data_IF_397087722811
#
_entry.id   IF_397087722811
#
_cell.length_a   1.000
_cell.length_b   1.000
_cell.length_c   1.000
_cell.angle_alpha   90.00
_cell.angle_beta   90.00
_cell.angle_gamma   90.00
#
_symmetry.space_group_name_H-M   'P 1'
#
loop_
_entity.id
_entity.type
_entity.pdbx_description
1 polymer ?
#
# COMPACT_ATOMS: atom_id res chain seq x y z
N UNK A 1 -29.70 -16.54 -7.31
CA UNK A 1 -28.74 -17.05 -6.19
C UNK A 1 -27.92 -17.95 -6.17
N UNK A 2 -28.11 -18.70 -7.03
CA UNK A 2 -27.77 -20.11 -6.99
C UNK A 2 -25.66 -19.58 -7.74
N UNK A 3 -26.47 -18.92 -8.66
CA UNK A 3 -25.01 -18.16 -9.16
C UNK A 3 -24.32 -17.62 -8.46
N UNK A 4 -24.87 -16.58 -8.00
CA UNK A 4 -24.15 -15.79 -6.49
C UNK A 4 -23.13 -16.70 -5.87
N UNK A 5 -24.23 -17.59 -5.33
CA UNK A 5 -23.03 -18.77 -4.22
C UNK A 5 -22.08 -19.66 -4.97
N UNK A 6 -22.15 -19.99 -6.35
CA UNK A 6 -21.43 -20.30 -6.78
C UNK A 6 -20.10 -19.56 -7.28
N UNK A 7 -20.31 -18.04 -7.47
CA UNK A 7 -18.94 -17.34 -7.76
C UNK A 7 -18.30 -17.07 -6.49
N UNK A 8 -19.31 -17.20 -5.07
CA UNK A 8 -18.15 -17.31 -3.58
C UNK A 8 -17.57 -18.21 -3.64
N UNK A 9 -18.35 -19.20 -3.77
CA UNK A 9 -17.56 -20.30 -3.71
C UNK A 9 -16.49 -20.85 -4.38
N UNK A 10 -16.47 -20.56 -5.52
CA UNK A 10 -15.41 -20.82 -6.40
C UNK A 10 -13.89 -19.33 -5.97
N UNK A 11 -14.75 -18.36 -5.65
CA UNK A 11 -13.47 -17.81 -5.12
C UNK A 11 -13.00 -17.98 -3.96
N UNK A 12 -13.73 -18.60 -2.94
CA UNK A 12 -13.02 -19.49 -1.82
C UNK A 12 -11.92 -19.98 -2.05
N UNK A 13 -12.66 -21.39 -2.74
CA UNK A 13 -11.58 -22.30 -2.69
C UNK A 13 -10.37 -21.63 -3.74
N UNK A 14 -10.63 -21.01 -5.01
CA UNK A 14 -9.69 -20.43 -5.78
C UNK A 14 -7.92 -20.25 -5.16
N UNK A 15 -9.29 -18.89 -3.89
CA UNK A 15 -7.91 -18.35 -3.07
C UNK A 15 -7.23 -19.06 -2.12
N UNK A 16 -8.06 -20.06 -1.45
CA UNK A 16 -7.65 -20.86 -0.03
C UNK A 16 -6.61 -21.86 -1.27
N UNK A 17 -6.51 -22.68 -2.28
CA UNK A 17 -5.64 -23.18 -3.38
C UNK A 17 -4.53 -22.29 -3.72
N UNK A 18 -4.52 -21.05 -3.45
CA UNK A 18 -3.25 -19.29 -3.97
C UNK A 18 -2.56 -19.89 -2.54
N UNK A 19 -3.02 -19.49 -1.77
CA UNK A 19 -2.82 -19.22 -0.09
C UNK A 19 -1.67 -20.66 -0.37
N UNK A 20 -2.28 -21.94 -0.19
CA UNK A 20 -1.52 -23.06 0.17
C UNK A 20 -0.33 -23.26 -1.27
N UNK A 21 -0.81 -22.63 -2.55
CA UNK A 21 0.47 -23.50 -3.27
C UNK A 21 1.37 -21.73 -2.84
N UNK A 22 1.58 -20.48 -2.34
CA UNK A 22 1.81 -19.64 -2.06
C UNK A 22 2.91 -20.05 -0.53
N UNK A 23 2.33 -20.81 0.30
CA UNK A 23 2.81 -21.05 1.11
C UNK A 23 3.90 -22.10 1.17
N UNK A 24 3.36 -23.33 0.46
CA UNK A 24 4.19 -24.23 0.32
C UNK A 24 5.57 -24.46 -1.03
N UNK A 25 5.31 -23.11 -1.73
CA UNK A 25 6.23 -23.29 -2.66
C UNK A 25 5.89 -24.16 -3.80
N UNK A 26 4.58 -24.60 -4.32
CA UNK A 26 4.07 -25.59 -5.41
C UNK A 26 3.97 -24.87 -6.72
N UNK A 27 3.81 -23.56 -6.96
CA UNK A 27 3.00 -23.30 -8.13
C UNK A 27 3.93 -22.63 -9.16
N UNK A 28 4.70 -21.62 -7.91
CA UNK A 28 5.53 -20.73 -8.84
C UNK A 28 6.79 -20.94 -8.44
N UNK A 29 8.10 -20.16 -9.08
CA UNK A 29 9.32 -20.20 -8.94
C UNK A 29 9.84 -19.40 -7.26
N UNK A 30 9.98 -19.62 -6.32
CA UNK A 30 10.38 -18.95 -5.32
C UNK A 30 10.64 -17.58 -5.27
N UNK A 31 11.45 -17.04 -6.86
CA UNK A 31 11.32 -15.88 -7.09
C UNK A 31 10.22 -14.46 -7.60
N UNK A 32 9.18 -15.65 -7.49
CA UNK A 32 7.89 -15.40 -8.13
C UNK A 32 6.84 -15.33 -7.22
N UNK A 33 6.87 -15.73 -5.85
CA UNK A 33 5.93 -16.44 -4.69
C UNK A 33 6.34 -15.46 -3.97
N UNK A 34 4.63 -14.46 -3.98
CA UNK A 34 4.65 -13.38 -2.81
C UNK A 34 4.90 -13.38 -1.84
N UNK A 35 4.41 -14.32 -1.12
CA UNK A 35 4.43 -14.74 0.44
C UNK A 35 6.37 -15.00 0.77
N UNK A 36 6.89 -15.51 0.33
CA UNK A 36 8.19 -15.68 0.37
C UNK A 36 9.17 -14.45 -0.21
N UNK A 37 8.64 -13.91 -1.06
CA UNK A 37 9.10 -12.90 -1.47
C UNK A 37 8.77 -11.00 -0.51
N UNK A 38 7.80 -10.99 0.39
CA UNK A 38 7.43 -10.51 1.18
C UNK A 38 8.59 -10.23 2.48
N UNK A 39 8.39 -11.92 2.94
CA UNK A 39 9.50 -12.17 4.11
C UNK A 39 10.67 -11.83 3.51
N UNK A 40 11.46 -11.77 2.26
CA UNK A 40 12.62 -11.81 2.37
C UNK A 40 13.15 -10.23 2.65
N UNK A 41 11.93 -9.34 1.61
CA UNK A 41 12.39 -8.09 1.26
C UNK A 41 12.19 -7.37 2.92
N UNK A 42 11.24 -7.93 3.91
CA UNK A 42 11.19 -7.33 5.44
C UNK A 42 12.33 -7.77 5.93
N UNK A 43 12.80 -9.01 5.94
CA UNK A 43 14.20 -9.44 6.43
C UNK A 43 15.33 -8.57 6.43
N UNK A 44 15.39 -8.61 4.85
CA UNK A 44 16.63 -7.63 4.39
C UNK A 44 16.65 -6.02 4.83
N UNK A 45 15.43 -5.48 4.81
CA UNK A 45 15.56 -4.09 5.35
C UNK A 45 15.18 -3.76 6.85
N UNK A 46 14.82 -5.08 7.39
CA UNK A 46 15.05 -5.19 9.13
C UNK A 46 16.28 -5.46 9.48
N UNK A 47 17.49 -5.86 8.98
CA UNK A 47 18.23 -6.26 8.75
C UNK A 47 19.20 -4.63 8.82
N UNK A 48 19.03 -3.82 7.33
CA UNK A 48 19.66 -2.44 7.87
C UNK A 48 19.14 -1.84 8.42
N UNK A 49 17.87 -1.90 9.18
CA UNK A 49 17.69 -0.83 10.59
C UNK A 49 18.38 -1.32 11.64
N UNK A 50 18.74 -2.83 11.59
CA UNK A 50 19.96 -3.03 13.01
C UNK A 50 21.45 -2.78 12.66
N UNK A 51 21.86 -2.95 11.48
CA UNK A 51 23.21 -2.73 11.01
C UNK A 51 23.32 -1.09 11.12
N UNK A 52 22.38 -0.49 10.55
CA UNK A 52 22.73 1.03 10.23
C UNK A 52 21.92 2.00 10.93
N UNK A 53 21.09 1.90 12.25
CA UNK A 53 20.08 2.52 12.51
C UNK A 53 20.50 4.30 12.26
N UNK A 54 19.22 5.02 12.09
CA UNK A 54 18.82 5.93 12.38
C UNK A 54 18.85 6.89 13.41
N UNK A 55 17.92 6.32 13.97
CA UNK A 55 17.67 6.27 15.86
C UNK A 55 18.30 5.04 16.61
N UNK A 56 19.69 5.99 17.12
CA UNK A 56 20.31 4.52 17.79
C UNK A 56 19.52 4.56 18.80
N UNK A 57 18.71 5.26 19.60
CA UNK A 57 18.27 4.17 21.10
C UNK A 57 16.99 3.78 20.78
N UNK A 58 16.05 3.98 19.39
CA UNK A 58 15.24 3.01 19.26
C UNK A 58 15.28 1.44 19.18
N UNK A 59 14.38 1.04 20.56
CA UNK A 59 14.65 -0.88 20.31
C UNK A 59 14.41 -1.14 18.85
N UNK A 60 15.48 -2.43 18.55
CA UNK A 60 15.08 -3.31 17.78
C UNK A 60 13.46 -3.84 17.74
N UNK A 61 12.75 -4.09 18.62
CA UNK A 61 11.78 -4.42 18.59
C UNK A 61 10.91 -3.85 19.47
N UNK A 62 10.39 -2.10 18.34
CA UNK A 62 9.40 -1.37 18.56
C UNK A 62 8.55 -0.95 19.09
N UNK A 63 7.56 -0.26 19.70
CA UNK A 63 6.43 -0.29 20.04
C UNK A 63 5.29 -0.68 18.86
N UNK A 64 4.61 -1.41 19.00
CA UNK A 64 3.83 -1.82 17.89
C UNK A 64 4.39 -2.88 16.91
N UNK A 65 5.53 -3.18 17.02
CA UNK A 65 6.47 -3.96 15.98
C UNK A 65 5.86 -5.22 15.30
N UNK A 66 4.69 -6.34 16.56
CA UNK A 66 3.93 -7.18 16.53
C UNK A 66 2.80 -7.36 15.73
N UNK A 67 2.40 -5.72 16.14
CA UNK A 67 0.84 -5.47 15.73
C UNK A 67 1.37 -4.91 14.20
N UNK A 68 2.34 -4.16 13.82
CA UNK A 68 2.60 -3.97 12.36
C UNK A 68 2.96 -5.62 11.65
N UNK A 69 3.90 -6.36 11.96
CA UNK A 69 3.87 -7.37 11.33
C UNK A 69 2.73 -8.23 10.99
N UNK A 70 1.95 -8.51 12.33
CA UNK A 70 0.37 -9.01 12.28
C UNK A 70 -0.24 -8.27 10.92
N UNK A 71 -1.00 -6.63 10.20
CA UNK A 71 -1.21 -6.03 9.97
C UNK A 71 -0.66 -6.51 8.32
N UNK A 72 0.86 -6.45 8.10
CA UNK A 72 1.22 -6.95 7.34
C UNK A 72 0.86 -8.17 6.59
N UNK A 73 0.64 -9.07 7.33
CA UNK A 73 -0.31 -10.33 6.75
C UNK A 73 -1.75 -10.56 6.60
N UNK A 74 -2.59 -10.00 7.42
CA UNK A 74 -3.55 -9.56 7.58
C UNK A 74 -4.26 -8.98 6.27
N UNK A 75 -3.34 -7.49 5.97
CA UNK A 75 -4.05 -6.91 4.63
C UNK A 75 -3.60 -7.73 3.34
N UNK A 76 -2.68 -8.61 3.03
CA UNK A 76 -2.42 -9.08 2.14
C UNK A 76 -2.77 -10.70 1.91
N UNK A 77 -3.12 -11.14 2.73
CA UNK A 77 -3.32 -12.35 2.92
C UNK A 77 -4.91 -12.67 3.45
N UNK A 78 -4.91 -12.49 4.69
CA UNK A 78 -6.30 -12.97 5.67
C UNK A 78 -7.36 -11.86 5.07
N UNK A 79 -7.13 -11.07 4.96
CA UNK A 79 -8.43 -9.82 4.49
C UNK A 79 -8.86 -10.13 3.34
N UNK A 80 -7.95 -10.66 2.01
CA UNK A 80 -8.20 -11.24 0.82
C UNK A 80 -8.99 -12.19 1.15
N UNK A 81 -8.64 -13.36 2.22
CA UNK A 81 -9.54 -14.52 2.03
C UNK A 81 -10.85 -14.43 2.93
N UNK A 82 -11.34 -13.57 3.99
CA UNK A 82 -12.38 -13.46 4.41
C UNK A 82 -13.21 -12.89 3.57
N UNK A 83 -12.98 -11.57 2.96
CA UNK A 83 -13.69 -10.56 2.68
C UNK A 83 -13.34 -10.58 0.60
N UNK A 84 -12.17 -9.68 0.87
CA UNK A 84 -12.05 -9.13 -0.45
C UNK A 84 -12.31 -10.10 -1.92
N UNK A 85 -11.45 -11.17 -1.76
CA UNK A 85 -11.40 -11.89 -3.19
C UNK A 85 -13.24 -12.46 -3.75
N UNK A 86 -13.45 -12.80 -2.68
CA UNK A 86 -15.26 -13.14 -2.62
C UNK A 86 -16.12 -11.90 -3.03
N UNK A 87 -15.95 -10.55 -2.40
CA UNK A 87 -16.46 -9.46 -2.85
C UNK A 87 -15.92 -9.19 -4.22
N UNK A 88 -14.82 -8.97 -4.44
CA UNK A 88 -14.54 -9.01 -6.23
C UNK A 88 -14.64 -8.96 -6.97
N UNK A 89 -14.74 -10.67 -6.99
CA UNK A 89 -15.08 -11.54 -7.89
C UNK A 89 -16.78 -11.37 -8.41
N UNK A 90 -17.19 -11.16 -7.21
CA UNK A 90 -18.56 -10.41 -7.83
C UNK A 90 -19.02 -9.39 -8.14
N UNK A 91 -17.97 -8.08 -7.94
CA UNK A 91 -17.87 -7.03 -8.95
C UNK A 91 -17.75 -7.17 -10.13
N UNK A 92 -16.62 -7.41 -9.76
CA UNK A 92 -16.03 -8.28 -11.58
C UNK A 92 -17.24 -8.47 -12.28
N UNK A 93 -17.93 -9.98 -12.54
CA UNK A 93 -18.90 -10.46 -13.10
C UNK A 93 -20.35 -9.29 -13.38
N UNK A 94 -20.52 -8.85 -12.03
CA UNK A 94 -21.13 -7.43 -12.68
C UNK A 94 -20.99 -6.30 -13.49
N UNK A 95 -19.83 -5.71 -12.90
CA UNK A 95 -19.25 -4.72 -13.91
C UNK A 95 -19.08 -5.44 -15.55
N UNK A 96 -18.95 -6.35 -15.83
CA UNK A 96 -18.60 -6.91 -17.48
C UNK A 96 -19.67 -7.09 -18.22
N UNK A 97 -20.87 -7.77 -17.13
CA UNK A 97 -22.07 -8.18 -17.22
C UNK A 97 -23.09 -6.38 -18.06
N UNK A 98 -22.49 -5.46 -16.99
CA UNK A 98 -23.14 -4.29 -17.40
C UNK A 98 -22.24 -3.47 -18.37
N UNK A 99 -21.19 -3.86 -18.73
CA UNK A 99 -20.44 -3.53 -19.84
C UNK A 99 -21.10 -4.31 -21.22
N UNK A 100 -21.02 -5.45 -20.90
CA UNK A 100 -21.88 -6.19 -22.26
C UNK A 100 -23.32 -5.72 -22.53
N UNK A 101 -24.06 -5.49 -22.00
CA UNK A 101 -25.17 -4.42 -22.52
C UNK A 101 -25.02 -3.61 -22.72
N UNK A 102 -23.73 -2.51 -22.75
CA UNK A 102 -23.86 -1.51 -23.34
C UNK A 102 -22.99 -1.56 -24.82
N UNK A 103 -22.65 -2.69 -24.83
CA UNK A 103 -21.92 -2.98 -26.03
C UNK A 103 -20.15 -2.79 -25.79
N UNK A 104 -20.17 -3.03 -24.39
CA UNK A 104 -18.05 -2.41 -24.64
C UNK A 104 -17.62 -4.29 -23.95
N UNK A 105 -17.00 -4.48 -24.56
CA UNK A 105 -16.85 -5.97 -24.84
C UNK A 105 -15.25 -6.02 -24.09
N UNK A 106 -14.61 -5.08 -24.00
CA UNK A 106 -13.30 -4.90 -23.23
C UNK A 106 -13.00 -3.53 -22.62
N UNK A 107 -12.68 -3.34 -21.49
CA UNK A 107 -11.79 -1.87 -21.22
C UNK A 107 -10.50 -1.36 -21.76
N UNK A 108 -9.46 -2.78 -22.36
CA UNK A 108 -8.66 -2.61 -22.94
C UNK A 108 -8.48 -1.93 -24.14
N UNK A 109 -8.38 -0.74 -24.34
CA UNK A 109 -8.41 0.70 -25.25
C UNK A 109 -7.10 0.79 -25.66
N UNK A 110 -6.09 0.73 -24.91
CA UNK A 110 -4.65 0.51 -25.44
C UNK A 110 -3.63 -0.43 -25.66
N UNK A 111 -3.91 -1.29 -26.37
CA UNK A 111 -2.52 -2.35 -26.73
C UNK A 111 -1.16 -2.54 -26.20
N UNK A 112 -0.78 -1.96 -25.10
CA UNK A 112 0.66 -1.81 -24.83
C UNK A 112 1.17 -2.95 -24.87
N UNK A 113 0.53 -4.29 -24.85
CA UNK A 113 1.05 -5.87 -25.21
C UNK A 113 1.95 -6.03 -26.54
N UNK A 114 2.02 -4.78 -27.39
CA UNK A 114 2.18 -4.72 -28.88
C UNK A 114 4.31 -3.60 -28.29
N UNK A 115 4.00 -3.44 -27.42
CA UNK A 115 5.43 -2.61 -27.20
C UNK A 115 6.25 -3.22 -26.40
N UNK A 116 7.63 -2.58 -26.69
CA UNK A 116 8.91 -3.77 -25.96
C UNK A 116 8.53 -3.19 -24.53
N UNK A 117 8.84 -4.63 -24.02
CA UNK A 117 8.41 -5.07 -22.69
C UNK A 117 8.88 -3.98 -21.81
N UNK A 118 10.07 -3.58 -21.56
CA UNK A 118 11.11 -2.73 -21.02
C UNK A 118 9.67 -1.14 -20.69
N UNK A 119 9.50 -0.87 -21.71
CA UNK A 119 8.74 0.61 -21.92
C UNK A 119 7.21 -0.07 -21.18
N UNK A 120 7.02 -1.49 -21.04
CA UNK A 120 5.41 -1.54 -20.56
C UNK A 120 5.16 -1.76 -19.34
N UNK A 121 6.70 -2.17 -18.23
CA UNK A 121 6.79 -1.84 -17.17
C UNK A 121 7.55 -0.68 -16.28
N UNK A 122 7.74 -0.07 -17.62
CA UNK A 122 7.87 1.48 -17.00
C UNK A 122 6.70 2.04 -16.82
N UNK A 123 6.20 1.33 -17.88
CA UNK A 123 4.23 2.95 -17.86
C UNK A 123 3.50 2.16 -16.92
N UNK A 124 3.59 0.84 -16.46
CA UNK A 124 3.01 0.40 -15.73
C UNK A 124 2.99 1.09 -14.34
N UNK A 125 4.20 1.19 -14.09
CA UNK A 125 5.17 1.89 -13.01
C UNK A 125 5.02 3.17 -12.63
N UNK A 126 4.81 4.42 -13.38
CA UNK A 126 4.68 5.30 -13.57
C UNK A 126 3.38 5.51 -13.17
N UNK A 127 2.23 5.45 -14.13
CA UNK A 127 0.89 4.76 -13.92
C UNK A 127 0.49 4.66 -12.63
N UNK A 128 0.42 3.52 -12.55
CA UNK A 128 0.70 2.93 -10.79
C UNK A 128 0.68 3.87 -9.62
N UNK A 129 2.09 4.15 -9.98
CA UNK A 129 2.67 4.77 -8.73
C UNK A 129 1.92 6.41 -8.60
N UNK A 130 1.67 7.25 -10.01
CA UNK A 130 0.95 8.73 -10.07
C UNK A 130 -0.77 8.56 -9.75
N UNK A 131 -1.63 7.27 -10.02
CA UNK A 131 -2.48 6.78 -9.29
C UNK A 131 -2.61 6.52 -7.76
N UNK A 132 -1.62 6.01 -7.16
CA UNK A 132 -1.04 5.31 -6.06
C UNK A 132 -1.02 7.00 -4.98
N UNK A 133 -0.47 8.10 -5.24
CA UNK A 133 0.20 9.43 -5.08
C UNK A 133 -1.29 10.12 -4.83
N UNK A 134 -2.31 9.89 -5.71
CA UNK A 134 -3.18 10.89 -5.90
C UNK A 134 -4.52 10.20 -5.09
N UNK A 135 -4.79 9.29 -4.77
CA UNK A 135 -5.62 8.11 -4.09
C UNK A 135 -4.77 8.76 -2.75
N UNK A 136 -3.89 8.40 -1.96
CA UNK A 136 -2.89 8.92 -0.99
C UNK A 136 -3.53 10.54 -0.67
N UNK A 137 -3.06 11.04 -1.62
CA UNK A 137 -3.82 12.50 -1.19
C UNK A 137 -5.21 12.57 -1.22
N UNK A 138 -6.15 11.93 -1.24
CA UNK A 138 -7.42 11.63 -1.25
C UNK A 138 -7.89 11.21 0.20
N UNK A 139 -7.12 10.46 0.76
CA UNK A 139 -7.36 9.64 2.04
C UNK A 139 -6.96 10.88 2.77
N UNK A 140 -5.65 11.96 2.37
CA UNK A 140 -5.65 13.22 3.93
C UNK A 140 -6.09 14.09 3.52
N UNK A 141 -7.15 14.61 2.52
CA UNK A 141 -7.96 15.52 2.22
C UNK A 141 -9.36 15.12 2.33
N UNK A 142 -10.14 14.24 2.08
CA UNK A 142 -11.31 13.61 2.69
C UNK A 142 -11.55 13.33 3.75
N UNK A 143 -12.34 14.04 4.76
CA UNK A 143 -12.51 14.01 6.04
C UNK A 143 -12.64 12.15 6.62
N UNK A 144 -13.83 11.64 5.99
CA UNK A 144 -13.82 9.97 6.26
C UNK A 144 -13.07 8.76 5.68
N UNK A 145 -12.37 9.81 4.63
CA UNK A 145 -11.18 8.64 4.32
C UNK A 145 -10.04 8.69 5.26
N UNK A 146 -9.69 10.01 5.58
CA UNK A 146 -8.76 9.97 6.62
C UNK A 146 -8.59 9.18 8.51
N UNK A 147 -10.23 9.15 8.63
CA UNK A 147 -10.30 8.64 9.44
C UNK A 147 -10.08 7.06 9.29
N UNK A 148 -10.06 6.04 8.02
CA UNK A 148 -9.24 5.02 7.81
C UNK A 148 -7.89 4.79 8.20
N UNK A 149 -7.33 6.12 7.58
CA UNK A 149 -5.67 6.63 7.06
C UNK A 149 -4.86 6.83 8.71
N UNK A 150 -5.93 7.20 9.80
CA UNK A 150 -5.01 7.50 10.51
C UNK A 150 -4.43 6.73 11.10
N UNK A 151 -4.98 5.22 11.17
CA UNK A 151 -4.51 3.82 11.05
C UNK A 151 -2.95 3.78 10.97
N UNK A 152 -2.98 4.23 9.98
CA UNK A 152 -1.17 4.35 8.92
C UNK A 152 -0.32 5.49 10.01
N UNK A 153 -0.74 6.65 10.10
CA UNK A 153 -0.29 7.43 10.89
C UNK A 153 0.05 7.46 12.46
N UNK A 154 -0.95 6.45 12.84
CA UNK A 154 -1.52 6.30 14.45
C UNK A 154 0.46 5.86 14.87
N UNK A 155 1.36 5.32 14.03
CA UNK A 155 2.63 4.90 14.15
C UNK A 155 3.63 6.01 15.42
N UNK A 156 4.44 5.81 16.09
CA UNK A 156 4.60 6.40 16.61
C UNK A 156 5.88 6.10 16.78
N UNK A 157 7.10 4.97 16.58
CA UNK A 157 8.10 4.50 16.38
C UNK A 157 8.21 4.37 14.59
N UNK A 158 9.01 4.43 14.03
CA UNK A 158 8.85 4.46 12.50
C UNK A 158 9.98 3.22 12.51
N UNK A 159 9.35 2.30 11.57
CA UNK A 159 10.06 0.97 11.06
C UNK A 159 9.61 0.63 9.56
N UNK A 160 10.31 -0.68 9.51
CA UNK A 160 9.91 -0.91 7.72
C UNK A 160 8.58 -1.59 8.17
N UNK A 161 7.78 -2.55 9.17
CA UNK A 161 6.77 -3.08 9.26
C UNK A 161 5.50 -1.87 9.40
N UNK A 162 5.96 -0.90 8.97
CA UNK A 162 4.92 0.19 9.83
C UNK A 162 3.91 0.93 8.19
N UNK A 163 4.89 0.06 7.28
CA UNK A 163 4.66 0.55 5.81
C UNK A 163 3.01 0.01 5.64
N UNK A 164 3.28 -1.09 5.63
CA UNK A 164 2.08 -2.32 5.52
C UNK A 164 0.95 -2.04 6.99
N UNK A 165 0.85 -1.35 7.85
CA UNK A 165 0.04 -0.81 8.96
C UNK A 165 -1.09 0.04 8.53
N UNK A 166 -2.02 -0.58 7.69
CA UNK A 166 -3.08 0.38 7.17
C UNK A 166 -4.60 -0.53 7.29
N UNK A 167 -5.75 0.35 7.31
CA UNK A 167 -6.77 -0.25 7.58
C UNK A 167 -7.62 -0.91 6.32
N UNK A 168 -8.35 -2.11 6.16
CA UNK A 168 -8.51 -2.78 5.13
C UNK A 168 -9.42 -2.36 4.06
N UNK A 169 -10.35 -1.42 4.38
CA UNK A 169 -10.96 -0.62 3.58
C UNK A 169 -9.72 0.41 2.57
N UNK A 170 -8.54 1.09 3.16
CA UNK A 170 -7.49 1.13 1.90
C UNK A 170 -6.82 0.28 1.03
N UNK A 171 -7.60 -1.43 1.23
CA UNK A 171 -7.02 -2.12 0.73
C UNK A 171 -7.91 -2.05 -0.89
N UNK A 172 -8.95 -2.12 -0.56
CA UNK A 172 -10.17 -2.15 -1.07
C UNK A 172 -10.19 -0.60 -2.03
N UNK A 173 -9.85 0.57 -1.56
CA UNK A 173 -9.77 2.04 -2.25
C UNK A 173 -8.81 1.64 -3.40
N UNK A 174 -7.39 1.34 -2.69
CA UNK A 174 -6.49 1.29 -3.60
C UNK A 174 -6.49 -0.14 -5.07
N UNK A 175 -6.95 -0.81 -4.38
CA UNK A 175 -7.45 -2.12 -5.89
C UNK A 175 -8.46 -1.69 -6.36
N UNK A 176 -9.29 -0.93 -5.83
CA UNK A 176 -10.63 -0.40 -6.97
C UNK A 176 -9.77 0.26 -7.76
N UNK A 177 -9.18 1.72 -7.38
CA UNK A 177 -8.74 3.01 -8.13
C UNK A 177 -7.61 2.61 -8.88
N UNK A 178 -7.02 1.60 -8.69
CA UNK A 178 -5.60 1.62 -9.32
C UNK A 178 -5.84 0.62 -10.60
N UNK A 179 -6.46 -0.43 -9.99
CA UNK A 179 -6.45 -1.66 -11.53
C UNK A 179 -7.55 -1.32 -12.56
N UNK A 180 -8.53 -0.38 -12.18
CA UNK A 180 -9.52 -0.15 -13.08
C UNK A 180 -8.48 0.58 -14.53
N UNK A 181 -7.83 2.01 -14.23
CA UNK A 181 -7.44 2.51 -15.37
C UNK A 181 -6.38 1.69 -15.55
N UNK A 182 -5.50 1.04 -15.13
CA UNK A 182 -4.41 -0.15 -15.55
C UNK A 182 -5.06 -1.38 -16.61
N UNK A 183 -6.30 -1.45 -16.79
CA UNK A 183 -7.20 -2.58 -16.98
C UNK A 183 -6.99 -1.55 -18.52
N UNK A 184 -7.19 -0.14 -18.33
CA UNK A 184 -7.86 0.47 -20.11
C UNK A 184 -6.27 0.28 -20.60
N UNK A 185 -5.08 -0.09 -19.87
CA UNK A 185 -3.99 -0.13 -20.93
C UNK A 185 -3.68 -1.62 -21.02
N UNK A 186 -4.47 -2.75 -20.82
CA UNK A 186 -4.41 -3.83 -21.25
C UNK A 186 -3.48 -4.62 -20.28
N UNK A 187 -3.15 -4.23 -19.24
CA UNK A 187 -2.23 -4.53 -17.61
C UNK A 187 -3.17 -6.18 -17.34
N UNK A 188 -2.68 -7.03 -16.98
CA UNK A 188 -2.96 -8.57 -16.52
C UNK A 188 -2.31 -8.21 -15.00
N UNK A 189 -3.25 -9.25 -14.27
CA UNK A 189 -2.95 -9.25 -12.46
C UNK A 189 -1.40 -9.91 -12.57
N UNK A 190 -0.92 -11.19 -13.85
CA UNK A 190 0.52 -11.37 -13.45
C UNK A 190 1.25 -10.27 -13.63
N UNK A 191 0.95 -9.29 -14.32
CA UNK A 191 2.10 -7.83 -14.73
C UNK A 191 2.21 -7.02 -13.02
N UNK A 192 1.42 -7.31 -12.39
CA UNK A 192 0.99 -6.19 -10.97
C UNK A 192 2.41 -7.08 -9.70
N UNK A 193 2.59 -8.44 -10.26
CA UNK A 193 3.84 -8.81 -9.53
C UNK A 193 4.68 -8.61 -8.84
N UNK A 194 5.66 -8.17 -9.86
CA UNK A 194 6.50 -7.16 -9.83
C UNK A 194 6.85 -5.88 -9.45
N UNK A 195 5.57 -4.89 -9.71
CA UNK A 195 5.37 -4.02 -9.66
C UNK A 195 5.18 -3.45 -8.06
N UNK A 196 4.27 -4.58 -7.53
CA UNK A 196 3.68 -4.60 -5.60
C UNK A 196 5.03 -5.02 -5.38
N UNK A 197 5.93 -5.89 -5.93
CA UNK A 197 7.71 -6.55 -5.40
C UNK A 197 8.62 -5.21 -4.96
N UNK A 198 8.01 -4.36 -6.24
CA UNK A 198 9.14 -3.04 -6.17
C UNK A 198 8.75 -2.16 -5.16
N UNK A 199 6.93 -1.64 -5.39
CA UNK A 199 6.50 -0.81 -4.25
C UNK A 199 7.12 -1.18 -2.80
N UNK A 200 6.64 -2.49 -2.69
CA UNK A 200 6.64 -3.21 -1.16
C UNK A 200 8.29 -2.76 -0.80
N UNK A 201 9.62 -3.13 -1.64
CA UNK A 201 10.60 -3.10 -1.37
C UNK A 201 11.09 -1.56 -0.89
N UNK A 202 10.17 -0.52 -1.64
CA UNK A 202 10.82 0.98 -1.49
C UNK A 202 9.84 2.04 -0.34
N UNK A 203 8.77 1.09 -0.59
CA UNK A 203 7.53 1.21 0.89
C UNK A 203 8.56 0.68 2.08
N UNK A 204 9.01 0.18 2.12
CA UNK A 204 9.81 -0.84 3.49
C UNK A 204 11.01 0.26 3.47
N UNK A 205 11.39 0.60 3.05
CA UNK A 205 12.57 1.23 2.71
C UNK A 205 12.47 2.42 3.56
N UNK A 206 11.05 3.44 3.18
CA UNK A 206 10.73 4.58 3.15
C UNK A 206 10.44 4.95 4.44
N UNK A 207 9.79 3.58 5.04
CA UNK A 207 9.40 3.49 6.61
C UNK A 207 10.46 3.02 7.63
N UNK A 208 11.75 2.66 6.80
CA UNK A 208 12.63 2.02 7.89
C UNK A 208 13.16 3.04 8.71
N UNK A 209 14.01 2.35 10.05
CA UNK A 209 14.82 3.38 10.59
C UNK A 209 15.96 3.23 9.89
N UNK A 210 16.44 3.83 8.57
CA UNK A 210 17.80 4.04 8.00
C UNK A 210 17.73 5.75 7.35
N UNK A 211 18.80 6.48 7.42
CA UNK A 211 19.08 7.52 6.82
C UNK A 211 19.58 7.49 5.45
N UNK A 212 18.42 6.90 4.89
CA UNK A 212 18.71 6.83 3.14
C UNK A 212 18.51 8.12 2.49
N UNK A 213 18.85 8.44 1.56
CA UNK A 213 18.26 9.97 0.99
C UNK A 213 18.33 9.88 -0.60
N UNK A 214 19.14 8.47 -1.02
CA UNK A 214 19.29 8.42 -2.65
C UNK A 214 19.73 9.32 -3.59
N UNK A 215 21.09 10.55 -2.31
CA UNK A 215 21.43 11.37 -2.94
C UNK A 215 20.94 12.05 -4.29
N UNK A 216 21.87 12.28 -5.54
CA UNK A 216 21.34 12.68 -6.28
C UNK A 216 19.47 12.83 -7.05
N UNK A 217 19.13 11.21 -6.48
CA UNK A 217 18.09 10.56 -7.11
C UNK A 217 16.54 10.64 -6.10
N UNK A 218 16.85 11.68 -4.99
CA UNK A 218 15.85 12.62 -4.10
C UNK A 218 14.79 13.34 -4.99
N UNK A 219 15.14 13.51 -6.30
CA UNK A 219 14.05 14.60 -6.80
C UNK A 219 13.60 13.07 -7.37
N UNK A 220 13.54 12.39 -7.83
CA UNK A 220 13.08 11.07 -8.36
C UNK A 220 12.27 9.98 -7.63
N UNK A 221 13.25 9.76 -6.55
CA UNK A 221 12.56 8.42 -5.72
C UNK A 221 12.30 9.38 -4.22
N UNK A 222 11.21 8.80 -3.59
CA UNK A 222 10.98 8.51 -2.39
C UNK A 222 11.97 8.14 -1.43
N UNK A 223 11.88 8.59 -0.09
CA UNK A 223 13.35 8.34 0.78
C UNK A 223 12.72 8.28 2.46
N UNK A 224 13.13 7.24 3.32
CA UNK A 224 13.33 7.71 4.73
C UNK A 224 12.82 9.10 5.22
N UNK A 225 14.09 9.77 4.86
CA UNK A 225 14.24 11.35 5.49
C UNK A 225 12.85 12.34 5.05
N UNK A 226 12.41 11.95 3.71
CA UNK A 226 10.91 11.98 3.05
C UNK A 226 10.47 12.00 3.79
N UNK A 227 10.20 10.63 3.48
CA UNK A 227 8.61 10.05 3.83
C UNK A 227 8.06 10.18 5.62
N UNK A 228 9.42 10.26 6.66
CA UNK A 228 9.28 10.74 7.98
C UNK A 228 8.64 11.95 8.18
N UNK A 229 8.29 12.57 7.38
CA UNK A 229 7.77 13.89 7.08
C UNK A 229 6.24 14.10 6.77
N UNK A 230 5.96 13.04 5.89
CA UNK A 230 4.40 12.63 5.97
C UNK A 230 4.07 12.51 6.90
N UNK A 231 4.55 11.35 8.00
CA UNK A 231 3.83 10.96 9.50
C UNK A 231 4.73 11.58 10.61
N UNK A 232 5.10 13.14 10.12
CA UNK A 232 4.83 14.14 11.25
C UNK A 232 3.56 14.39 11.52
N UNK A 233 3.56 14.76 13.19
CA UNK A 233 1.91 15.23 13.81
C UNK A 233 2.42 16.68 13.85
N UNK A 234 3.26 17.69 13.95
CA UNK A 234 3.08 18.90 13.47
C UNK A 234 2.99 19.46 12.07
N UNK A 235 2.55 19.88 11.17
CA UNK A 235 3.19 20.39 10.11
C UNK A 235 2.75 21.50 10.28
N UNK A 236 3.62 22.83 9.09
CA UNK A 236 3.25 24.11 8.86
C UNK A 236 1.73 24.34 8.55
N UNK A 237 1.20 25.47 8.50
CA UNK A 237 -0.34 26.01 8.29
C UNK A 237 -0.27 25.82 6.91
N UNK A 238 0.53 26.14 6.01
CA UNK A 238 0.48 25.88 4.83
C UNK A 238 0.36 24.89 4.12
N UNK A 239 0.26 23.31 4.80
CA UNK A 239 0.50 21.79 4.59
C UNK A 239 -1.20 21.66 5.39
N UNK A 240 -2.26 21.83 5.52
CA UNK A 240 -3.32 21.66 6.28
C UNK A 240 -3.89 20.06 6.13
N UNK A 241 -3.35 19.53 4.74
CA UNK A 241 -3.41 18.03 4.40
C UNK A 241 -2.43 17.27 4.37
N UNK A 242 -1.08 17.44 4.65
CA UNK A 242 0.13 16.93 4.92
C UNK A 242 0.99 16.86 3.79
N UNK A 243 1.80 16.33 3.65
CA UNK A 243 2.92 16.77 2.95
C UNK A 243 3.74 15.16 1.98
N UNK A 244 4.30 15.68 1.14
CA UNK A 244 5.03 13.97 0.80
C UNK A 244 4.45 12.55 0.48
N UNK A 245 3.36 12.51 -0.45
CA UNK A 245 2.49 11.83 -0.43
C UNK A 245 2.67 10.62 -1.53
N UNK A 246 4.18 10.60 -2.01
CA UNK A 246 4.79 9.87 -2.81
C UNK A 246 5.02 8.15 -2.13
N UNK A 247 5.00 7.02 -2.67
CA UNK A 247 5.06 5.99 -1.72
C UNK A 247 6.97 5.63 -2.90
N UNK A 248 6.61 5.50 -4.09
CA UNK A 248 8.12 4.97 -4.18
C UNK A 248 8.54 6.26 -5.39
N UNK A 249 7.87 6.85 -6.25
CA UNK A 249 8.23 8.36 -6.59
C UNK A 249 7.55 9.85 -6.10
N UNK A 250 8.75 10.43 -5.53
CA UNK A 250 8.89 11.63 -4.85
C UNK A 250 8.52 12.87 -6.46
N UNK A 251 8.96 13.05 -7.59
CA UNK A 251 8.65 13.70 -8.07
C UNK A 251 7.41 14.24 -8.17
N UNK A 252 6.23 13.53 -7.87
CA UNK A 252 4.77 14.17 -8.14
C UNK A 252 4.50 15.31 -6.90
N UNK A 253 5.61 14.83 -5.66
CA UNK A 253 5.62 15.67 -4.58
C UNK A 253 6.04 17.58 -4.77
N UNK A 254 7.22 17.23 -5.61
CA UNK A 254 7.73 18.36 -6.65
C UNK A 254 7.24 19.03 -7.67
N UNK A 255 6.20 18.16 -8.34
CA UNK A 255 6.06 18.71 -9.42
C UNK A 255 4.41 19.45 -8.95
N UNK A 256 3.98 18.86 -7.66
CA UNK A 256 2.62 19.21 -7.24
C UNK A 256 2.77 19.59 -6.39
N UNK A 257 3.88 20.39 -5.59
CA UNK A 257 4.16 21.15 -4.56
C UNK A 257 3.75 20.79 -3.52
N UNK A 258 4.16 19.28 -2.90
CA UNK A 258 3.28 18.99 -1.60
C UNK A 258 4.80 18.30 -0.93
N UNK A 259 6.55 18.70 -1.73
CA UNK A 259 7.29 18.36 -1.07
C UNK A 259 7.91 18.67 -0.15
N UNK A 260 7.94 18.91 1.08
CA UNK A 260 8.69 19.15 2.73
C UNK A 260 9.84 18.47 3.48
N UNK A 261 10.78 18.80 3.44
CA UNK A 261 11.82 18.37 4.11
C UNK A 261 13.15 19.44 4.56
N UNK A 262 12.34 20.21 5.76
CA UNK A 262 13.19 21.44 6.41
C UNK A 262 14.72 20.74 6.77
N UNK A 263 14.21 19.42 7.54
CA UNK A 263 15.46 19.01 7.80
C UNK A 263 15.57 17.47 7.97
N UNK A 264 16.66 16.73 8.41
CA UNK A 264 16.45 15.63 8.35
C UNK A 264 15.40 14.54 9.01
N UNK A 265 14.60 15.23 9.93
CA UNK A 265 13.54 14.70 10.25
C UNK A 265 13.65 14.16 11.17
N UNK A 266 14.79 12.94 11.92
CA UNK A 266 15.13 12.27 12.98
C UNK A 266 14.49 12.36 14.12
N UNK A 267 14.01 13.36 15.18
CA UNK A 267 13.98 13.21 16.53
C UNK A 267 12.14 13.67 16.32
N UNK A 268 11.66 14.07 14.84
CA UNK A 268 10.05 14.73 14.92
C UNK A 268 9.19 14.06 15.64
N UNK A 269 8.38 14.59 15.87
CA UNK A 269 7.06 13.93 16.79
C UNK A 269 6.08 13.18 15.43
N UNK A 270 6.01 11.73 16.03
CA UNK A 270 4.89 11.05 14.64
C UNK A 270 4.11 11.16 15.22
N UNK A 271 2.56 11.08 14.10
CA UNK A 271 1.38 10.74 14.52
C UNK A 271 0.66 11.98 13.64
N UNK A 272 -0.56 12.20 14.76
CA UNK A 272 -1.81 13.20 14.46
C UNK A 272 -2.57 13.82 15.67
N UNK A 273 -2.73 15.07 15.26
CA UNK A 273 -3.60 15.32 16.54
C UNK A 273 -4.15 15.09 17.14
N UNK A 274 -5.14 15.06 18.28
CA UNK A 274 -5.93 14.78 18.42
C UNK A 274 -6.07 13.41 18.49
N UNK A 275 -5.27 12.26 18.87
CA UNK A 275 -4.70 11.23 18.69
C UNK A 275 -5.27 10.67 19.76
N UNK A 276 -5.86 10.70 21.08
CA UNK A 276 -5.77 10.04 22.11
C UNK A 276 -7.34 9.19 22.32
N UNK A 277 -7.96 9.41 21.76
CA UNK A 277 -9.53 8.55 21.74
C UNK A 277 -9.26 7.51 20.39
N UNK A 278 -7.70 7.64 19.59
CA UNK A 278 -7.21 6.47 18.49
C UNK A 278 -7.77 5.00 19.56
N UNK A 279 -8.20 4.30 18.70
CA UNK A 279 -8.09 2.60 19.35
C UNK A 279 -7.14 1.98 19.12
N UNK A 280 -6.61 1.33 20.37
CA UNK A 280 -5.27 0.64 20.30
C UNK A 280 -5.85 -0.88 20.02
N UNK A 281 -4.92 -1.61 19.82
CA UNK A 281 -5.25 -3.13 19.50
C UNK A 281 -5.90 -3.37 18.30
N UNK A 282 -4.97 -4.63 17.38
CA UNK A 282 -5.88 -4.59 16.31
C UNK A 282 -7.10 -4.79 16.51
N UNK A 283 -7.86 -5.18 16.65
CA UNK A 283 -9.71 -5.90 16.28
C UNK A 283 -10.42 -4.36 17.05
N UNK A 284 -10.17 -3.28 17.80
CA UNK A 284 -10.80 -2.03 17.83
C UNK A 284 -10.74 -1.41 16.39
N UNK A 285 -9.03 -1.65 15.96
CA UNK A 285 -8.43 -0.91 14.61
C UNK A 285 -9.42 -1.25 13.70
N UNK A 286 -9.62 -2.28 13.50
CA UNK A 286 -10.42 -3.03 12.01
C UNK A 286 -11.75 -2.23 12.05
N UNK A 287 -12.35 -2.44 13.12
CA UNK A 287 -13.76 -1.77 12.96
C UNK A 287 -13.91 -0.27 13.09
N UNK A 288 -12.79 0.72 13.58
CA UNK A 288 -12.67 1.80 13.51
C UNK A 288 -12.85 2.30 12.04
N UNK A 289 -13.72 3.60 11.61
CA UNK A 289 -14.37 4.34 12.35
C UNK A 289 -15.63 4.04 12.28
N UNK A 290 -15.70 3.04 11.71
CA UNK A 290 -17.50 2.38 11.64
C UNK A 290 -18.42 1.89 12.72
N UNK A 291 -18.40 1.65 13.70
CA UNK A 291 -18.43 1.89 15.21
C UNK A 291 -18.79 3.52 16.28
N UNK A 292 -18.32 4.34 15.15
CA UNK A 292 -18.06 5.85 16.15
C UNK A 292 -19.42 6.39 16.30
N UNK A 293 -20.03 6.39 16.72
CA UNK A 293 -21.19 7.62 17.05
C UNK A 293 -20.37 8.91 17.12
N UNK A 294 -21.29 9.29 16.42
CA UNK A 294 -21.21 10.93 15.90
C UNK A 294 -21.85 11.47 17.23
#
# INVERSE_FOLDING_TARGET
MEELLQIVSDAYAGYSNYLYMEMTGASVPWYRNYFYGLIAISLVVWAFEIIIPWRKNQPVFRRDFWLDGFYMFFNFFLFSLIAYNALSNVCVVWLDRGLETIGIGSLSFIKVNTWPVWLQYILMFVVADFIQWNIHRLLHRVPWLWEFHKLHHSVKEMGFAAHLRFHWMETVIYKSLQYIPLAFFGFGLTDFFMLHMIALAIGHLNHANIAWTWGPLRWLLNSPVMHIWHHAKHLPGSYPYGVNFGLSLSVWDYLFKTAYIPHDGRDIELGFENEEPFPRGFFKQVIYPIGKQN
#
